data_IF_322235894434
#
_entry.id   IF_322235894434
#
_cell.length_a   1.000
_cell.length_b   1.000
_cell.length_c   1.000
_cell.angle_alpha   90.00
_cell.angle_beta   90.00
_cell.angle_gamma   90.00
#
_symmetry.space_group_name_H-M   'P 1'
#
loop_
_entity.id
_entity.type
_entity.pdbx_description
1 polymer ?
#
# COMPACT_ATOMS: atom_id res chain seq x y z
N UNK A 1 -71.71 -5.37 12.42
CA UNK A 1 -70.76 -4.76 12.52
C UNK A 1 -69.60 -5.30 12.73
N UNK A 2 -68.21 -5.82 12.04
CA UNK A 2 -67.23 -6.72 12.31
C UNK A 2 -66.41 -6.61 11.19
N UNK A 3 -66.50 -5.95 9.84
CA UNK A 3 -65.33 -6.39 9.02
C UNK A 3 -63.65 -5.03 8.96
N UNK A 4 -63.87 -4.36 10.00
CA UNK A 4 -63.13 -3.33 9.38
C UNK A 4 -61.43 -3.44 10.02
N UNK A 5 -61.49 -4.30 10.89
CA UNK A 5 -60.29 -4.44 11.99
C UNK A 5 -59.26 -5.19 11.03
N UNK A 6 -59.97 -6.28 10.51
CA UNK A 6 -59.00 -7.44 9.56
C UNK A 6 -58.34 -6.86 8.22
N UNK A 7 -58.79 -5.79 7.93
CA UNK A 7 -57.93 -5.26 6.47
C UNK A 7 -56.66 -4.33 6.69
N UNK A 8 -56.92 -3.59 8.34
CA UNK A 8 -55.81 -2.83 8.54
C UNK A 8 -54.43 -3.63 9.63
N UNK A 9 -54.95 -5.01 10.02
CA UNK A 9 -53.95 -5.76 10.59
C UNK A 9 -53.07 -6.03 9.30
N UNK A 10 -53.55 -7.08 8.17
CA UNK A 10 -52.92 -7.36 7.01
C UNK A 10 -52.31 -6.20 6.33
N UNK A 11 -52.65 -5.14 6.14
CA UNK A 11 -51.86 -4.17 5.71
C UNK A 11 -50.53 -3.63 6.20
N UNK A 12 -50.79 -3.76 7.51
CA UNK A 12 -49.42 -3.30 8.64
C UNK A 12 -48.60 -4.48 8.07
N UNK A 13 -49.01 -5.95 8.55
CA UNK A 13 -47.85 -6.72 8.21
C UNK A 13 -47.41 -7.20 7.02
N UNK A 14 -48.44 -6.23 5.77
CA UNK A 14 -47.74 -6.27 4.69
C UNK A 14 -46.27 -5.38 4.33
N UNK A 15 -46.41 -4.12 5.18
CA UNK A 15 -45.94 -2.91 5.47
C UNK A 15 -44.72 -3.14 6.07
N UNK A 16 -44.69 -4.03 7.10
CA UNK A 16 -43.27 -4.93 7.84
C UNK A 16 -42.46 -5.83 6.74
N UNK A 17 -43.18 -6.80 6.05
CA UNK A 17 -42.31 -7.56 5.60
C UNK A 17 -41.70 -6.88 4.40
N UNK A 18 -42.56 -5.58 4.05
CA UNK A 18 -41.56 -5.13 2.69
C UNK A 18 -40.63 -4.26 3.46
N UNK A 19 -40.85 -3.73 4.64
CA UNK A 19 -39.87 -2.82 5.30
C UNK A 19 -38.44 -4.10 5.63
N UNK A 20 -39.12 -5.30 5.53
CA UNK A 20 -37.89 -6.32 6.22
C UNK A 20 -37.09 -6.50 4.71
N UNK A 21 -37.99 -7.01 3.67
CA UNK A 21 -36.84 -6.92 2.42
C UNK A 21 -36.31 -5.92 2.49
N UNK A 22 -36.86 -4.60 2.73
CA UNK A 22 -35.88 -3.25 2.29
C UNK A 22 -34.81 -3.51 2.42
N UNK A 23 -34.69 -3.23 3.86
CA UNK A 23 -33.75 -3.50 4.66
C UNK A 23 -32.40 -4.53 4.55
N UNK A 24 -32.79 -6.07 4.52
CA UNK A 24 -32.18 -6.89 3.72
C UNK A 24 -31.62 -6.38 3.12
N UNK A 25 -32.11 -5.98 1.89
CA UNK A 25 -31.67 -5.33 0.31
C UNK A 25 -30.66 -4.42 0.60
N UNK A 26 -30.73 -3.18 1.68
CA UNK A 26 -29.54 -2.11 1.75
C UNK A 26 -28.70 -3.27 2.52
N UNK A 27 -28.61 -3.92 2.98
CA UNK A 27 -27.66 -4.49 4.15
C UNK A 27 -26.76 -5.60 2.47
N UNK A 28 -27.61 -6.04 2.76
CA UNK A 28 -27.01 -6.86 0.64
C UNK A 28 -25.96 -5.85 0.10
N UNK A 29 -26.73 -4.42 -0.59
CA UNK A 29 -25.53 -3.73 -0.95
C UNK A 29 -24.48 -3.27 0.09
N UNK A 30 -24.90 -2.90 1.35
CA UNK A 30 -23.90 -2.66 2.26
C UNK A 30 -22.74 -3.29 2.38
N UNK A 31 -22.56 -4.97 2.47
CA UNK A 31 -21.89 -5.77 2.42
C UNK A 31 -20.96 -6.40 0.86
N UNK A 32 -21.71 -5.99 0.13
CA UNK A 32 -21.12 -6.11 -1.79
C UNK A 32 -20.21 -4.79 -1.67
N UNK A 33 -20.65 -3.62 -1.03
CA UNK A 33 -20.10 -3.03 -1.14
C UNK A 33 -18.72 -2.21 -0.21
N UNK A 34 -18.50 -3.23 0.74
CA UNK A 34 -17.80 -3.63 1.57
C UNK A 34 -16.35 -4.66 0.83
N UNK A 35 -17.45 -5.24 0.80
CA UNK A 35 -16.17 -6.30 0.24
C UNK A 35 -15.74 -5.73 -1.70
N UNK A 36 -16.00 -5.36 -2.08
CA UNK A 36 -15.36 -4.61 -3.42
C UNK A 36 -14.51 -3.64 -2.91
N UNK A 37 -14.57 -2.41 -2.12
CA UNK A 37 -13.35 -2.37 -1.38
C UNK A 37 -12.23 -2.24 -0.21
N UNK A 38 -12.60 -3.38 -0.43
CA UNK A 38 -11.48 -4.42 0.40
C UNK A 38 -11.13 -5.48 -0.71
N UNK A 39 -11.72 -6.02 -1.45
CA UNK A 39 -11.09 -6.13 -3.11
C UNK A 39 -9.70 -5.59 -3.82
N UNK A 40 -10.88 -4.12 -3.66
CA UNK A 40 -9.65 -3.27 -4.71
C UNK A 40 -8.66 -2.86 -4.00
N UNK A 41 -8.65 -2.78 -2.36
CA UNK A 41 -7.54 -2.01 -1.91
C UNK A 41 -6.47 -3.64 -1.68
N UNK A 42 -6.56 -5.11 -1.92
CA UNK A 42 -5.59 -5.89 -1.80
C UNK A 42 -5.33 -6.10 -3.33
N UNK A 43 -5.88 -5.52 -4.07
CA UNK A 43 -5.20 -5.38 -5.93
C UNK A 43 -4.29 -4.71 -5.87
N UNK A 44 -4.44 -3.28 -5.24
CA UNK A 44 -3.48 -2.01 -5.17
C UNK A 44 -2.15 -2.35 -4.72
N UNK A 45 -1.67 -3.79 -4.79
CA UNK A 45 0.05 -4.29 -4.51
C UNK A 45 0.41 -4.75 -5.70
N UNK A 46 0.01 -4.47 -6.60
CA UNK A 46 0.60 -5.25 -7.92
C UNK A 46 1.63 -4.70 -8.32
N UNK A 47 2.93 -4.84 -8.80
CA UNK A 47 4.16 -4.33 -9.33
C UNK A 47 4.85 -3.29 -8.53
N UNK A 48 4.86 -3.42 -7.51
CA UNK A 48 6.10 -2.50 -6.47
C UNK A 48 7.54 -2.60 -7.11
N UNK A 49 8.08 -2.24 -6.84
CA UNK A 49 9.85 -2.37 -7.37
C UNK A 49 10.80 -1.12 -6.17
N UNK A 50 11.46 -1.61 -5.75
CA UNK A 50 12.14 -0.48 -5.12
C UNK A 50 13.62 -0.33 -6.04
N UNK A 51 14.03 0.92 -6.08
CA UNK A 51 15.06 1.51 -7.06
C UNK A 51 16.03 1.98 -5.48
N UNK A 52 17.31 1.23 -5.37
CA UNK A 52 18.31 1.69 -4.53
C UNK A 52 19.23 2.48 -5.13
N UNK A 53 19.43 3.72 -4.65
CA UNK A 53 20.47 4.94 -5.42
C UNK A 53 21.40 5.06 -4.27
N UNK A 54 22.94 5.04 -4.48
CA UNK A 54 24.02 5.74 -3.85
C UNK A 54 24.85 6.25 -5.11
N UNK A 55 25.29 7.35 -4.27
CA UNK A 55 25.98 8.91 -4.91
C UNK A 55 25.08 8.90 -7.05
N UNK A 56 23.90 8.62 -6.34
CA UNK A 56 23.24 9.05 -7.45
C UNK A 56 23.05 7.79 -9.02
N UNK A 57 24.20 6.79 -8.24
CA UNK A 57 23.81 5.60 -9.41
C UNK A 57 22.86 4.44 -8.73
N UNK A 58 22.45 3.93 -9.87
CA UNK A 58 21.10 2.64 -9.47
C UNK A 58 22.16 1.84 -9.20
N UNK A 59 22.82 1.42 -7.42
CA UNK A 59 22.88 0.08 -7.07
C UNK A 59 21.97 -1.12 -6.79
N UNK A 60 20.97 -1.32 -7.38
CA UNK A 60 19.23 -2.33 -6.72
C UNK A 60 18.62 -2.03 -7.42
N UNK A 61 17.81 -3.33 -7.71
CA UNK A 61 16.89 -3.48 -8.03
C UNK A 61 15.71 -4.28 -7.29
N UNK A 62 14.90 -4.14 -6.45
CA UNK A 62 14.06 -5.21 -5.75
C UNK A 62 12.66 -5.25 -6.32
N UNK A 63 11.90 -6.43 -6.89
CA UNK A 63 10.53 -6.38 -6.14
C UNK A 63 9.91 -6.75 -4.80
N UNK A 64 9.28 -5.74 -4.92
CA UNK A 64 8.49 -5.83 -3.54
C UNK A 64 7.59 -6.96 -3.32
N UNK A 65 7.13 -7.56 -4.58
CA UNK A 65 5.72 -8.04 -4.41
C UNK A 65 5.70 -9.64 -4.32
N UNK A 66 7.02 -10.33 -4.50
CA UNK A 66 7.59 -11.76 -4.42
C UNK A 66 7.99 -11.86 -3.23
N UNK A 67 8.56 -11.08 -2.32
CA UNK A 67 9.52 -11.48 -1.05
C UNK A 67 8.62 -12.37 -0.05
N UNK A 68 8.29 -13.49 -0.05
CA UNK A 68 7.62 -14.75 0.54
C UNK A 68 8.09 -14.60 2.14
N UNK A 69 9.76 -13.92 2.80
CA UNK A 69 10.44 -14.38 3.97
C UNK A 69 11.25 -12.70 3.74
N UNK A 70 10.74 -11.82 5.24
CA UNK A 70 11.70 -11.02 5.71
C UNK A 70 12.56 -11.34 5.18
N UNK A 71 14.09 -10.24 4.43
CA UNK A 71 15.19 -10.51 4.90
C UNK A 71 15.79 -8.93 4.82
N UNK A 72 17.09 -8.50 5.27
CA UNK A 72 18.02 -7.63 5.55
C UNK A 72 19.53 -8.05 4.80
N UNK A 73 19.57 -6.58 4.25
CA UNK A 73 21.28 -6.68 3.90
C UNK A 73 22.09 -5.54 4.00
N UNK A 74 23.01 -5.01 4.42
CA UNK A 74 23.91 -4.17 4.37
C UNK A 74 24.38 -2.91 3.43
N UNK A 75 24.30 -1.87 3.29
CA UNK A 75 24.86 -1.18 2.21
C UNK A 75 25.83 -0.23 3.03
N UNK A 76 27.01 -0.56 2.90
CA UNK A 76 28.00 0.52 3.03
C UNK A 76 28.16 1.69 1.85
N UNK A 77 28.72 2.57 2.94
CA UNK A 77 29.33 4.02 2.33
C UNK A 77 30.58 4.25 2.52
N UNK A 78 31.18 4.48 1.05
CA UNK A 78 32.44 5.00 0.51
C UNK A 78 33.05 5.56 1.25
N UNK A 79 32.62 6.43 1.99
CA UNK A 79 33.20 7.50 3.10
C UNK A 79 33.29 7.19 4.72
N UNK A 80 32.64 5.93 4.83
CA UNK A 80 32.67 4.95 6.24
C UNK A 80 31.01 5.28 6.17
N UNK A 81 30.89 4.06 7.18
CA UNK A 81 29.61 4.18 7.54
C UNK A 81 28.43 3.09 6.78
N UNK A 82 27.31 2.85 7.44
CA UNK A 82 26.45 1.96 6.67
C UNK A 82 24.81 2.06 6.94
N UNK A 83 24.02 1.67 5.92
CA UNK A 83 22.32 1.45 6.24
C UNK A 83 22.45 -0.19 6.15
N UNK A 84 21.51 -0.45 7.25
CA UNK A 84 20.76 -1.52 7.03
C UNK A 84 19.32 -1.68 6.37
N UNK A 85 19.05 -2.44 5.50
CA UNK A 85 17.47 -1.94 4.79
C UNK A 85 17.10 -3.50 4.85
N UNK A 86 15.95 -3.42 5.48
CA UNK A 86 14.80 -4.44 5.30
C UNK A 86 13.91 -4.35 4.53
N UNK A 87 13.60 -5.74 3.95
CA UNK A 87 12.72 -5.93 2.32
C UNK A 87 11.61 -6.53 3.29
N UNK A 88 10.53 -6.48 2.80
CA UNK A 88 9.08 -7.28 3.56
C UNK A 88 7.95 -7.34 2.39
N UNK A 89 7.15 -8.08 2.06
CA UNK A 89 6.30 -8.16 1.10
C UNK A 89 5.49 -7.04 1.25
N UNK A 90 5.62 -6.32 -0.07
CA UNK A 90 5.05 -4.94 -0.21
C UNK A 90 5.80 -3.41 0.49
N UNK A 91 6.94 -3.91 1.21
CA UNK A 91 7.44 -2.65 1.55
C UNK A 91 8.91 -2.52 1.66
N UNK A 92 9.84 -1.57 1.67
CA UNK A 92 10.75 -1.93 2.26
C UNK A 92 11.40 -0.36 3.27
N UNK A 93 12.64 -0.75 4.01
CA UNK A 93 12.76 0.74 4.94
C UNK A 93 14.33 0.29 5.25
N UNK A 94 14.76 1.45 5.75
CA UNK A 94 16.45 1.00 6.59
C UNK A 94 15.75 1.39 8.34
N UNK A 95 16.36 0.41 8.54
CA UNK A 95 16.14 -0.69 9.59
C UNK A 95 17.04 0.20 11.09
N UNK A 96 18.23 0.01 10.28
CA UNK A 96 19.64 0.68 11.16
C UNK A 96 20.65 1.56 10.78
N UNK A 97 21.58 2.72 11.07
CA UNK A 97 22.33 3.07 10.00
C UNK A 97 23.06 3.97 11.44
N UNK A 98 24.54 4.38 11.30
CA UNK A 98 25.16 4.95 11.54
C UNK A 98 25.37 6.07 11.32
N UNK A 99 24.38 6.65 10.63
CA UNK A 99 24.15 8.05 10.45
C UNK A 99 23.88 9.47 11.63
N UNK A 100 24.21 10.10 11.98
CA UNK A 100 24.49 10.90 13.49
C UNK A 100 22.69 11.56 13.61
N UNK A 101 21.77 11.95 13.01
CA UNK A 101 20.53 12.24 12.74
C UNK A 101 19.53 11.49 12.70
N UNK A 102 19.94 9.78 12.24
CA UNK A 102 19.03 8.82 11.67
C UNK A 102 17.32 9.20 11.42
N UNK A 103 17.17 10.33 10.53
CA UNK A 103 16.36 10.32 10.03
C UNK A 103 15.90 9.53 8.45
N UNK A 104 16.93 8.94 8.42
CA UNK A 104 16.45 7.60 7.44
C UNK A 104 16.22 6.60 8.16
N UNK A 105 16.36 6.47 9.46
CA UNK A 105 15.79 5.11 9.90
C UNK A 105 14.08 5.30 11.02
N UNK A 106 14.17 6.34 10.88
CA UNK A 106 13.16 7.05 11.81
C UNK A 106 11.49 7.28 10.81
N UNK A 107 12.16 6.95 8.99
CA UNK A 107 10.87 7.14 7.94
C UNK A 107 10.19 5.71 8.31
N UNK A 108 11.19 4.45 8.51
CA UNK A 108 9.95 3.17 8.84
C UNK A 108 10.30 2.62 7.68
N UNK A 109 9.25 1.64 7.46
CA UNK A 109 8.92 0.62 6.14
C UNK A 109 7.99 1.62 5.17
N UNK A 110 8.51 1.73 4.25
CA UNK A 110 7.71 2.07 2.94
C UNK A 110 7.14 1.49 1.90
N UNK A 111 6.11 1.73 1.45
CA UNK A 111 5.39 0.66 0.49
C UNK A 111 4.57 1.64 -0.56
N UNK A 112 4.68 2.85 -0.64
CA UNK A 112 3.98 3.62 -1.61
C UNK A 112 5.29 4.46 -2.26
N UNK A 113 4.55 5.04 -3.45
CA UNK A 113 5.36 5.98 -4.15
C UNK A 113 5.69 7.27 -4.26
N UNK A 114 4.74 7.19 -3.02
CA UNK A 114 5.39 8.93 -2.27
C UNK A 114 6.38 9.61 -2.54
N UNK A 115 7.09 9.63 -0.60
CA UNK A 115 8.00 10.07 -0.86
C UNK A 115 9.23 9.19 -0.02
N UNK A 116 10.41 8.65 -1.09
CA UNK A 116 11.67 8.27 -0.86
C UNK A 116 12.09 8.40 0.74
N UNK A 117 13.19 7.35 0.62
CA UNK A 117 13.53 7.10 1.74
C UNK A 117 15.12 7.78 1.59
N UNK A 118 15.50 8.82 2.25
CA UNK A 118 17.14 9.48 2.02
C UNK A 118 17.75 9.45 3.40
N UNK A 119 18.89 8.83 2.71
CA UNK A 119 20.28 9.25 3.62
C UNK A 119 21.67 10.15 3.74
N UNK A 120 21.47 10.84 3.54
CA UNK A 120 22.33 12.30 3.55
C UNK A 120 23.84 11.80 3.39
N UNK A 121 24.12 11.38 4.46
CA UNK A 121 25.38 11.00 4.93
C UNK A 121 25.92 10.30 3.98
N UNK A 122 25.37 9.26 4.08
CA UNK A 122 25.87 8.25 2.94
C UNK A 122 25.34 8.25 1.72
N UNK A 123 24.75 9.06 1.25
CA UNK A 123 24.07 9.45 -0.06
C UNK A 123 23.32 8.22 -0.48
N UNK A 124 22.68 8.15 0.01
CA UNK A 124 21.10 6.67 -0.51
C UNK A 124 20.45 7.42 -0.37
N UNK A 125 19.54 6.84 -1.28
CA UNK A 125 17.93 7.12 -1.63
C UNK A 125 17.37 5.47 -2.17
N UNK A 126 16.19 5.19 -1.49
CA UNK A 126 15.00 4.01 -1.97
C UNK A 126 13.99 5.18 -2.06
N UNK A 127 13.76 4.23 -3.45
CA UNK A 127 12.78 5.06 -4.44
C UNK A 127 11.33 3.85 -4.35
N UNK A 128 10.58 3.49 -3.98
CA UNK A 128 9.71 2.43 -4.67
C UNK A 128 8.65 2.75 -5.06
N UNK A 129 8.68 2.23 -7.05
CA UNK A 129 7.66 2.68 -7.79
C UNK A 129 7.06 1.22 -8.49
N UNK A 130 5.76 2.10 -8.88
CA UNK A 130 4.86 1.12 -9.45
C UNK A 130 5.66 0.56 -10.99
N UNK A 131 6.07 -0.41 -11.26
CA UNK A 131 6.21 -1.38 -12.89
C UNK A 131 4.69 -1.15 -13.53
N UNK A 132 4.40 0.65 -13.77
CA UNK A 132 3.67 0.67 -15.03
C UNK A 132 4.62 -0.11 -16.31
N UNK A 133 4.38 -0.84 -17.16
CA UNK A 133 5.09 -1.47 -18.15
C UNK A 133 5.24 -0.53 -19.66
N UNK A 134 5.47 0.48 -18.91
CA UNK A 134 5.77 1.61 -20.02
C UNK A 134 7.01 1.89 -20.02
N UNK A 135 7.92 2.21 -20.70
CA UNK A 135 9.31 1.86 -20.89
C UNK A 135 9.38 3.30 -21.41
N UNK A 136 9.98 4.27 -20.73
CA UNK A 136 10.08 6.00 -20.61
C UNK A 136 11.28 5.73 -20.15
N UNK A 137 12.46 5.06 -20.84
CA UNK A 137 13.69 5.94 -20.44
C UNK A 137 13.64 6.91 -21.16
N UNK A 138 13.38 7.78 -20.23
CA UNK A 138 13.85 9.39 -20.30
C UNK A 138 15.27 9.81 -19.94
N UNK A 139 16.45 9.12 -21.20
CA UNK A 139 17.56 10.05 -21.28
C UNK A 139 17.17 11.16 -21.55
N UNK A 140 16.74 12.08 -20.31
CA UNK A 140 17.34 13.43 -20.06
C UNK A 140 18.90 13.64 -20.25
N UNK A 141 19.62 13.54 -21.44
CA UNK A 141 20.81 14.42 -21.46
C UNK A 141 20.60 15.54 -21.67
N UNK A 142 21.29 16.66 -20.74
CA UNK A 142 20.95 18.02 -20.87
C UNK A 142 22.86 18.17 -20.87
N UNK A 143 22.93 18.98 -22.28
CA UNK A 143 24.33 19.49 -22.79
C UNK A 143 24.47 20.04 -22.39
#
# INVERSE_FOLDING_TARGET
MERTGFRGIVRIMMKSKKNILLSLFILLILFLCIGALFFLHTQNRSGETALIYQEGNLIRRLSLTDVKEPYQFQIDSKDGGYNLVRVENGAIGIIDADCPDKICEQRGMVSDTGYPITCLPHKLVIKVQHLTSSSDDIDAVVQ
#
